data_IF_504785077216
#
_entry.id   IF_504785077216
#
_cell.length_a   1.000
_cell.length_b   1.000
_cell.length_c   1.000
_cell.angle_alpha   90.00
_cell.angle_beta   90.00
_cell.angle_gamma   90.00
#
_symmetry.space_group_name_H-M   'P 1'
#
loop_
_entity.id
_entity.type
_entity.pdbx_description
1 polymer ?
#
# COMPACT_ATOMS: atom_id res chain seq x y z
N UNK A 1 -16.71 -10.03 -5.22
CA UNK A 1 -15.31 -9.35 -5.71
C UNK A 1 -14.06 -10.02 -4.71
N UNK A 2 -14.37 -11.86 -5.20
CA UNK A 2 -12.55 -12.09 -5.09
C UNK A 2 -12.11 -11.77 -3.73
N UNK A 3 -12.94 -12.26 -2.24
CA UNK A 3 -12.57 -11.90 -0.93
C UNK A 3 -12.28 -9.99 -0.48
N UNK A 4 -12.63 -9.31 -1.27
CA UNK A 4 -12.72 -7.73 -0.82
C UNK A 4 -14.10 -7.49 -0.46
N UNK A 5 -14.30 -6.32 0.29
CA UNK A 5 -15.47 -6.14 0.75
C UNK A 5 -16.37 -4.93 -0.31
N UNK A 6 -15.87 -4.48 -0.93
CA UNK A 6 -16.16 -3.36 -1.92
C UNK A 6 -15.13 -3.11 -3.03
N UNK A 7 -15.78 -2.35 -4.13
CA UNK A 7 -15.06 -1.21 -4.79
C UNK A 7 -13.67 -1.10 -4.64
N UNK A 8 -14.19 0.02 -3.95
CA UNK A 8 -13.16 0.66 -3.70
C UNK A 8 -11.65 -0.18 -2.59
N UNK A 9 -11.72 -1.33 -2.13
CA UNK A 9 -11.04 -1.71 -1.44
C UNK A 9 -10.36 -3.33 -2.64
N UNK A 10 -10.86 -3.59 -3.03
CA UNK A 10 -10.22 -3.92 -4.92
C UNK A 10 -9.57 -3.01 -5.55
N UNK A 11 -10.01 -1.66 -5.56
CA UNK A 11 -9.63 -0.89 -6.64
C UNK A 11 -7.94 -0.13 -6.06
N UNK A 12 -8.17 -0.72 -5.00
CA UNK A 12 -6.67 0.04 -4.08
C UNK A 12 -5.75 -1.01 -4.18
N UNK A 13 -5.68 -2.44 -3.74
CA UNK A 13 -5.16 -3.58 -3.82
C UNK A 13 -4.39 -4.18 -5.36
N UNK A 14 -5.66 -3.32 -6.42
CA UNK A 14 -5.17 -3.76 -7.76
C UNK A 14 -4.44 -2.42 -8.34
N UNK A 15 -4.60 -1.47 -8.02
CA UNK A 15 -3.53 -0.68 -8.49
C UNK A 15 -2.26 -0.56 -7.78
N UNK A 16 -2.25 -0.67 -6.32
CA UNK A 16 -0.94 -0.38 -5.56
C UNK A 16 0.20 -2.16 -5.87
N UNK A 17 -0.89 -3.21 -6.48
CA UNK A 17 -0.07 -4.28 -7.00
C UNK A 17 0.40 -4.21 -8.19
N UNK A 18 -0.27 -3.71 -9.22
CA UNK A 18 -0.01 -3.88 -10.44
C UNK A 18 0.21 -2.71 -11.54
N UNK A 19 0.35 -1.36 -10.66
CA UNK A 19 1.00 -0.34 -11.41
C UNK A 19 2.55 -0.03 -10.58
N UNK A 20 3.42 0.39 -11.76
CA UNK A 20 5.02 0.32 -11.09
C UNK A 20 4.78 1.37 -10.50
N UNK A 21 4.43 2.95 -10.89
CA UNK A 21 4.97 3.67 -9.91
C UNK A 21 4.13 3.73 -8.91
N UNK A 22 2.86 2.89 -8.55
CA UNK A 22 2.15 2.96 -6.90
C UNK A 22 2.70 1.91 -6.32
N UNK A 23 3.08 0.80 -6.91
CA UNK A 23 3.89 -0.54 -6.44
C UNK A 23 5.41 0.19 -5.57
N UNK A 24 6.21 1.01 -6.61
CA UNK A 24 7.38 1.38 -6.51
C UNK A 24 7.33 1.83 -5.32
N UNK A 25 5.91 3.05 -5.00
CA UNK A 25 5.86 3.85 -4.22
C UNK A 25 5.59 3.77 -2.52
N UNK A 26 4.88 2.61 -2.76
CA UNK A 26 4.47 1.14 -1.71
C UNK A 26 5.91 0.62 -0.84
N UNK A 27 6.35 -0.08 -1.75
CA UNK A 27 8.15 -0.75 -1.30
C UNK A 27 8.89 0.15 -0.93
N UNK A 28 9.23 1.26 -1.51
CA UNK A 28 10.01 2.58 -0.40
C UNK A 28 9.29 2.63 1.07
N UNK A 29 8.12 3.06 0.88
CA UNK A 29 7.79 3.23 2.18
C UNK A 29 8.07 2.08 3.54
N UNK A 30 7.91 0.93 2.20
CA UNK A 30 7.81 -0.21 3.18
C UNK A 30 9.29 -0.98 3.62
N UNK A 31 10.05 -0.52 2.84
CA UNK A 31 11.16 -0.41 3.54
C UNK A 31 11.82 0.22 4.38
N UNK A 32 11.79 1.88 4.80
CA UNK A 32 12.01 2.51 5.26
C UNK A 32 11.40 2.04 6.36
N UNK A 33 10.20 1.33 6.91
CA UNK A 33 9.69 0.71 7.79
C UNK A 33 10.80 -0.62 8.21
N UNK A 34 11.12 -1.09 7.32
CA UNK A 34 11.99 -2.23 7.97
C UNK A 34 13.38 -1.98 7.99
N UNK A 35 13.85 -0.74 7.47
CA UNK A 35 15.58 -0.76 7.85
C UNK A 35 15.67 0.56 8.50
N UNK A 36 14.66 1.47 8.56
CA UNK A 36 15.04 3.42 8.93
C UNK A 36 14.29 3.15 10.14
N UNK A 37 13.67 2.00 11.00
CA UNK A 37 12.83 2.40 11.99
C UNK A 37 11.42 3.38 11.75
N UNK A 38 11.00 3.77 10.83
CA UNK A 38 9.51 4.26 10.38
C UNK A 38 8.40 3.06 10.94
N UNK A 39 7.37 3.95 11.64
CA UNK A 39 6.21 3.10 12.08
C UNK A 39 5.26 2.83 10.87
N UNK A 40 4.47 1.64 10.97
CA UNK A 40 4.00 0.85 9.57
C UNK A 40 2.66 2.15 9.57
N UNK A 41 2.05 2.40 10.76
CA UNK A 41 1.08 3.68 10.36
C UNK A 41 1.78 4.78 9.76
N UNK A 42 3.59 5.45 9.94
CA UNK A 42 3.87 6.61 9.56
C UNK A 42 4.31 6.13 7.71
N UNK A 43 4.11 4.73 7.47
CA UNK A 43 4.69 4.55 5.66
C UNK A 43 3.57 4.62 5.07
N UNK A 44 2.24 4.45 6.29
CA UNK A 44 0.80 4.18 4.97
C UNK A 44 0.43 5.47 5.18
N UNK A 45 0.44 7.10 5.57
CA UNK A 45 0.52 8.33 6.22
C UNK A 45 1.37 8.69 4.94
N UNK A 46 2.48 8.34 4.55
CA UNK A 46 3.15 8.84 3.23
C UNK A 46 2.87 8.39 1.86
N UNK A 47 2.39 7.17 2.01
CA UNK A 47 2.08 6.55 0.81
C UNK A 47 0.49 7.33 0.45
N UNK A 48 -0.26 7.43 1.68
CA UNK A 48 -1.59 8.21 0.92
C UNK A 48 -0.90 9.20 0.53
N UNK A 49 -0.04 10.47 1.31
CA UNK A 49 0.25 11.38 0.72
C UNK A 49 0.17 11.88 -0.65
N UNK A 50 0.80 10.46 -0.74
CA UNK A 50 2.02 11.06 -2.32
C UNK A 50 0.77 10.28 -3.47
N UNK A 51 0.10 9.68 -3.02
CA UNK A 51 -1.10 8.98 -4.01
C UNK A 51 -2.18 10.25 -4.74
N UNK A 52 -2.37 10.09 -5.69
CA UNK A 52 -3.61 10.98 -6.44
C UNK A 52 -5.00 10.88 -5.46
N UNK A 53 -5.75 11.96 -5.47
CA UNK A 53 -6.65 12.07 -4.56
C UNK A 53 -7.71 10.95 -5.29
N UNK A 54 -8.02 9.90 -6.11
CA UNK A 54 -8.57 8.67 -6.47
C UNK A 54 -7.54 7.88 -7.28
N UNK A 55 -7.73 6.71 -7.27
CA UNK A 55 -7.34 5.94 -8.52
C UNK A 55 -7.88 6.35 -9.83
N UNK A 56 -6.99 5.54 -10.39
CA UNK A 56 -7.09 6.24 -12.33
C UNK A 56 -9.19 5.91 -12.56
N UNK A 57 -9.15 4.33 -12.42
CA UNK A 57 -10.96 4.01 -12.24
C UNK A 57 -11.47 5.23 -11.38
N UNK A 58 -11.07 6.29 -10.75
CA UNK A 58 -12.53 7.02 -10.02
C UNK A 58 -12.47 6.55 -8.66
N UNK A 59 -11.82 5.37 -7.84
CA UNK A 59 -12.42 4.81 -6.67
C UNK A 59 -11.71 5.97 -5.62
N UNK A 60 -11.98 5.70 -4.46
CA UNK A 60 -11.30 5.95 -3.22
C UNK A 60 -10.44 5.08 -2.57
N UNK A 61 -9.38 5.88 -2.41
CA UNK A 61 -8.09 5.05 -2.00
C UNK A 61 -8.63 4.20 -0.56
N UNK A 62 -8.51 2.91 -0.34
CA UNK A 62 -8.84 2.62 1.26
C UNK A 62 -7.39 2.36 2.39
N UNK A 63 -7.58 3.05 3.21
CA UNK A 63 -6.40 3.03 4.29
C UNK A 63 -6.10 1.85 4.18
N UNK A 64 -6.98 0.82 5.16
CA UNK A 64 -7.20 -0.12 5.98
C UNK A 64 -6.26 -1.43 5.00
N UNK A 65 -7.05 -0.91 3.41
CA UNK A 65 -6.21 -1.87 2.41
C UNK A 65 -4.60 -1.43 2.26
N UNK A 66 -4.32 -0.25 1.87
CA UNK A 66 -3.22 -0.04 2.00
C UNK A 66 -1.77 -0.40 3.36
N UNK A 67 -2.57 -0.65 4.21
CA UNK A 67 -2.45 -0.92 5.79
C UNK A 67 -2.11 -2.97 5.56
N UNK A 68 -2.98 -3.36 4.98
CA UNK A 68 -3.13 -5.10 4.95
C UNK A 68 -1.53 -5.39 4.19
N UNK A 69 -1.36 -4.53 2.51
CA UNK A 69 -0.80 -4.64 1.30
C UNK A 69 0.65 -4.63 2.35
N UNK A 70 0.93 -3.10 2.96
CA UNK A 70 2.04 -2.43 3.54
C UNK A 70 2.60 -3.64 4.80
N UNK A 71 1.58 -4.28 5.69
CA UNK A 71 2.27 -5.16 5.98
C UNK A 71 2.65 -6.92 5.68
N UNK A 72 1.68 -7.30 4.70
CA UNK A 72 2.16 -8.42 4.06
C UNK A 72 3.78 -8.32 3.10
N UNK A 73 4.06 -7.05 2.81
CA UNK A 73 5.82 -6.60 2.19
C UNK A 73 6.31 -6.72 3.13
N UNK A 74 5.74 -6.28 4.56
CA UNK A 74 7.17 -5.64 5.59
C UNK A 74 7.72 -6.98 6.31
N UNK A 75 6.26 -8.16 6.25
CA UNK A 75 6.70 -9.20 7.15
C UNK A 75 7.66 -10.41 5.79
N UNK A 76 7.59 -10.25 4.63
CA UNK A 76 8.59 -10.71 3.48
C UNK A 76 9.48 -10.22 3.64
N UNK A 77 9.57 -9.16 3.68
CA UNK A 77 10.88 -8.31 3.49
C UNK A 77 11.58 -9.19 4.74
N UNK A 78 11.14 -8.79 6.11
CA UNK A 78 11.69 -9.64 7.33
C UNK A 78 12.66 -11.03 7.04
N UNK A 79 12.00 -11.50 6.52
CA UNK A 79 11.71 -13.32 6.13
C UNK A 79 13.25 -13.33 5.40
N UNK A 80 12.99 -12.55 4.02
CA UNK A 80 14.31 -12.14 3.79
C UNK A 80 15.56 -11.39 4.12
N UNK A 81 15.63 -11.15 4.94
CA UNK A 81 16.59 -9.93 5.34
C UNK A 81 17.45 -10.61 6.09
#
# INVERSE_FOLDING_TARGET
>A
MNGYESKDHWQTALWLNNDKGFYNLMINETEKAVYMEQSIAGAVANIIEQLPEKTPDGAAWRGDTIVELVLENYNEMLEHS
#
